data_IF_540699870729
#
_entry.id   IF_540699870729
#
_cell.length_a   1.000
_cell.length_b   1.000
_cell.length_c   1.000
_cell.angle_alpha   90.00
_cell.angle_beta   90.00
_cell.angle_gamma   90.00
#
_symmetry.space_group_name_H-M   'P 1'
#
loop_
_entity.id
_entity.type
_entity.pdbx_description
1 polymer ?
#
# COMPACT_ATOMS: atom_id res chain seq x y z
N UNK A 1 -2.61 -5.46 12.19
CA UNK A 1 -1.41 -5.31 11.25
C UNK A 1 -1.81 -5.96 9.55
N UNK A 2 -1.72 -4.52 8.97
CA UNK A 2 -2.33 -5.50 7.31
C UNK A 2 -1.21 -5.67 6.87
N UNK A 3 -1.41 -6.60 5.71
CA UNK A 3 -0.44 -7.22 4.62
C UNK A 3 -0.44 -6.33 3.67
N UNK A 4 0.06 -5.95 3.77
CA UNK A 4 -0.23 -5.23 1.60
C UNK A 4 0.21 -5.98 0.34
N UNK A 5 1.07 -6.70 0.77
CA UNK A 5 1.67 -7.36 -0.09
C UNK A 5 0.72 -8.63 -0.25
N UNK A 6 0.37 -9.09 0.51
CA UNK A 6 -1.32 -10.25 0.28
C UNK A 6 -2.18 -9.43 -0.80
N UNK A 7 -2.70 -8.33 -0.11
CA UNK A 7 -3.81 -7.86 -0.34
C UNK A 7 -3.20 -7.30 -1.96
N UNK A 8 -1.94 -6.69 -2.05
CA UNK A 8 -1.99 -6.13 -3.55
C UNK A 8 -1.72 -7.46 -4.05
N UNK A 9 -1.14 -8.35 -4.36
CA UNK A 9 -0.93 -9.58 -4.95
C UNK A 9 -2.59 -10.15 -5.29
N UNK A 10 -3.67 -10.21 -4.24
CA UNK A 10 -4.91 -11.06 -4.26
C UNK A 10 -5.46 -9.49 -5.50
N UNK A 11 -5.09 -8.41 -5.25
CA UNK A 11 -5.47 -7.93 -6.61
C UNK A 11 -4.87 -7.77 -7.56
N UNK A 12 -3.91 -8.55 -8.03
CA UNK A 12 -3.26 -9.07 -8.90
C UNK A 12 -2.10 -7.30 -9.95
N UNK A 13 -1.80 -7.20 -8.75
CA UNK A 13 -1.13 -6.21 -8.94
C UNK A 13 0.37 -5.89 -8.55
N UNK A 14 1.55 -5.75 -9.25
CA UNK A 14 2.52 -5.84 -9.16
C UNK A 14 3.01 -4.63 -8.30
N UNK A 15 4.16 -4.65 -7.81
CA UNK A 15 4.84 -3.28 -6.60
C UNK A 15 4.66 -2.41 -7.18
N UNK A 16 5.31 -2.03 -9.17
CA UNK A 16 5.01 -1.39 -9.79
C UNK A 16 4.21 -0.64 -10.23
N UNK A 17 3.14 -1.85 -10.15
CA UNK A 17 1.35 -1.16 -10.95
C UNK A 17 1.42 -0.40 -9.73
N UNK A 18 1.15 -0.76 -8.47
CA UNK A 18 0.26 -0.09 -7.37
C UNK A 18 1.00 1.27 -7.00
N UNK A 19 2.52 1.54 -7.27
CA UNK A 19 3.07 2.81 -7.02
C UNK A 19 2.82 3.63 -8.45
N UNK A 20 2.84 3.04 -9.55
CA UNK A 20 1.88 4.31 -10.62
C UNK A 20 1.03 4.72 -10.33
N UNK A 21 -0.48 3.49 -9.70
CA UNK A 21 -1.62 4.24 -9.43
C UNK A 21 -1.60 5.11 -8.12
N UNK A 22 -0.83 4.90 -7.64
CA UNK A 22 -0.50 5.44 -6.35
C UNK A 22 -0.19 6.81 -6.58
N UNK A 23 0.93 6.90 -7.43
CA UNK A 23 1.53 7.98 -7.87
C UNK A 23 3.11 7.68 -7.07
N UNK A 24 3.55 7.23 -6.53
CA UNK A 24 4.93 7.20 -5.45
C UNK A 24 5.93 5.93 -6.36
N UNK A 25 7.15 6.15 -5.93
CA UNK A 25 8.01 5.50 -6.58
C UNK A 25 7.38 3.76 -5.88
N UNK A 26 8.76 2.75 -6.36
CA UNK A 26 8.05 1.27 -6.32
C UNK A 26 9.02 1.44 -5.30
N UNK A 27 10.16 1.53 -4.60
CA UNK A 27 11.03 1.68 -3.37
C UNK A 27 9.37 2.01 -1.93
N UNK A 28 8.67 2.94 -2.45
CA UNK A 28 8.01 3.41 -1.13
C UNK A 28 6.57 2.27 -1.13
N UNK A 29 6.45 0.95 -1.98
CA UNK A 29 5.88 0.50 -1.73
C UNK A 29 5.91 -0.51 -1.34
N UNK A 30 7.70 -1.07 -1.76
CA UNK A 30 8.45 -2.14 -1.01
C UNK A 30 8.49 -1.65 0.56
N UNK A 31 8.85 -0.91 0.27
CA UNK A 31 9.20 0.08 1.82
C UNK A 31 8.16 -0.40 3.48
N UNK A 32 7.05 -0.17 2.44
CA UNK A 32 5.91 -0.04 3.34
C UNK A 32 5.59 -1.67 3.32
N UNK A 33 5.67 -2.30 2.30
CA UNK A 33 5.21 -3.92 2.62
C UNK A 33 6.24 -4.53 3.48
N UNK A 34 7.29 -3.99 3.20
CA UNK A 34 8.77 -4.42 4.57
C UNK A 34 8.44 -4.30 5.96
N UNK A 35 7.40 -3.23 6.12
CA UNK A 35 7.72 -2.69 7.54
C UNK A 35 8.64 -1.18 7.58
N UNK A 36 9.92 -1.46 6.85
CA UNK A 36 10.77 -0.48 6.83
C UNK A 36 10.14 0.98 7.55
N UNK A 37 9.05 1.14 6.53
CA UNK A 37 8.40 2.53 6.61
C UNK A 37 6.54 2.21 6.84
N UNK A 38 6.10 3.58 6.82
CA UNK A 38 4.78 3.72 6.94
C UNK A 38 4.11 4.86 6.18
N UNK A 39 3.24 4.61 5.77
CA UNK A 39 2.46 5.41 4.37
C UNK A 39 1.87 6.40 5.21
N UNK A 40 2.29 8.03 4.21
CA UNK A 40 1.40 9.05 4.78
C UNK A 40 -0.15 9.26 4.93
N UNK A 41 -0.91 9.61 5.65
CA UNK A 41 -1.87 9.25 4.84
C UNK A 41 -2.77 9.90 3.70
N UNK A 42 -1.92 10.45 3.06
CA UNK A 42 -2.51 10.76 1.98
C UNK A 42 -2.23 9.27 0.97
N UNK A 43 -0.96 8.57 1.00
CA UNK A 43 -0.37 7.73 0.72
C UNK A 43 -1.27 6.38 1.08
N UNK A 44 -1.75 6.18 2.28
CA UNK A 44 -2.54 5.28 2.75
C UNK A 44 -3.96 5.26 2.52
N UNK A 45 -4.78 6.63 2.31
CA UNK A 45 -6.17 6.65 1.21
C UNK A 45 -5.56 6.53 0.23
N UNK A 46 -4.83 6.63 -0.99
CA UNK A 46 -4.82 6.23 -2.41
C UNK A 46 -4.79 4.63 -2.22
N UNK A 47 -3.68 3.88 -1.54
CA UNK A 47 -3.89 2.70 -1.18
C UNK A 47 -5.10 1.84 -1.19
N UNK A 48 -5.95 2.50 -0.19
CA UNK A 48 -7.19 1.58 0.19
C UNK A 48 -8.41 1.84 -0.83
N UNK A 49 -7.97 3.09 -1.48
CA UNK A 49 -9.03 3.20 -2.22
C UNK A 49 -8.58 2.22 -3.69
N UNK A 50 -7.46 2.05 -4.34
CA UNK A 50 -6.92 1.35 -5.12
C UNK A 50 -7.77 -0.31 -5.19
N UNK A 51 -6.71 -0.75 -3.52
CA UNK A 51 -7.08 -2.38 -3.44
C UNK A 51 -8.55 -2.47 -2.19
N UNK A 52 -9.05 -1.18 -2.22
CA UNK A 52 -10.55 -1.23 -1.63
C UNK A 52 -10.56 -1.76 -0.49
N UNK A 53 -9.91 -1.23 0.95
CA UNK A 53 -9.63 -1.95 1.79
C UNK A 53 -9.97 -0.55 2.94
N UNK A 54 -10.04 -0.43 4.25
CA UNK A 54 -9.97 0.70 5.16
C UNK A 54 -8.56 1.13 5.14
N UNK A 55 -8.19 2.39 4.91
CA UNK A 55 -6.44 2.53 4.64
C UNK A 55 -6.27 3.03 6.21
N UNK A 56 -6.90 3.26 7.34
CA UNK A 56 -6.79 3.37 8.47
C UNK A 56 -6.08 1.79 9.25
N UNK A 57 -6.62 1.02 8.86
CA UNK A 57 -5.59 -0.16 9.11
C UNK A 57 -4.57 -0.32 9.16
N UNK A 58 -3.79 0.54 8.09
CA UNK A 58 -2.40 0.95 8.25
C UNK A 58 -1.57 1.63 9.64
N UNK A 59 -2.42 2.07 10.12
CA UNK A 59 -2.41 2.69 11.33
C UNK A 59 -3.04 1.98 12.76
N UNK A 60 -3.46 1.26 12.63
CA UNK A 60 -3.93 0.03 13.72
C UNK A 60 -2.75 -0.66 14.02
N UNK A 61 -2.95 -1.35 15.30
CA UNK A 61 -1.73 -2.69 15.60
C UNK A 61 -2.76 -4.16 15.79
#
# INVERSE_FOLDING_TARGET
MIDLKKIRSDAGLTQDQLAERVGVIRQTISNIECGIAKPSVETAKAIGEILEFDWADFFMD
#
